data_IF_294159106776
#
_entry.id   IF_294159106776
#
_cell.length_a   1.000
_cell.length_b   1.000
_cell.length_c   1.000
_cell.angle_alpha   90.00
_cell.angle_beta   90.00
_cell.angle_gamma   90.00
#
_symmetry.space_group_name_H-M   'P 1'
#
loop_
_entity.id
_entity.type
_entity.pdbx_description
1 polymer ?
#
# COMPACT_ATOMS: atom_id res chain seq x y z
N UNK A 1 -26.70 -10.08 -13.79
CA UNK A 1 -26.15 -8.25 -13.64
C UNK A 1 -25.65 -8.16 -12.64
N UNK A 2 -26.10 -8.68 -11.58
CA UNK A 2 -25.59 -8.58 -10.27
C UNK A 2 -24.33 -9.09 -9.92
N UNK A 3 -24.46 -10.45 -10.45
CA UNK A 3 -23.27 -11.55 -10.41
C UNK A 3 -22.08 -11.06 -11.06
N UNK A 4 -22.54 -10.64 -12.10
CA UNK A 4 -21.05 -9.98 -13.38
C UNK A 4 -20.56 -8.75 -12.61
N UNK A 5 -21.57 -7.64 -12.22
CA UNK A 5 -20.79 -6.73 -11.48
C UNK A 5 -20.04 -6.84 -10.16
N UNK A 6 -20.55 -7.57 -9.22
CA UNK A 6 -19.56 -8.11 -8.52
C UNK A 6 -18.70 -9.06 -9.02
N UNK A 7 -18.18 -9.79 -10.11
CA UNK A 7 -17.27 -10.50 -10.43
C UNK A 7 -16.23 -9.51 -10.97
N UNK A 8 -16.60 -8.31 -12.30
CA UNK A 8 -15.97 -7.32 -12.32
C UNK A 8 -15.49 -6.27 -11.60
N UNK A 9 -15.88 -6.44 -10.54
CA UNK A 9 -15.36 -5.23 -9.13
C UNK A 9 -14.40 -6.44 -8.44
N UNK A 10 -14.53 -7.39 -8.19
CA UNK A 10 -13.66 -8.75 -7.59
C UNK A 10 -12.33 -8.83 -8.68
N UNK A 11 -12.46 -8.85 -9.51
CA UNK A 11 -11.61 -8.62 -10.72
C UNK A 11 -10.56 -7.18 -11.05
N UNK A 12 -11.28 -6.21 -10.63
CA UNK A 12 -10.40 -4.88 -10.83
C UNK A 12 -9.38 -5.15 -9.19
N UNK A 13 -10.06 -5.67 -8.09
CA UNK A 13 -9.16 -5.61 -7.24
C UNK A 13 -8.22 -6.63 -6.89
N UNK A 14 -8.78 -7.71 -7.47
CA UNK A 14 -7.49 -9.13 -7.82
C UNK A 14 -5.99 -8.86 -8.52
N UNK A 15 -5.33 -7.74 -8.69
CA UNK A 15 -4.23 -7.37 -8.69
C UNK A 15 -3.27 -6.26 -8.19
N UNK A 16 -3.91 -5.49 -7.26
CA UNK A 16 -3.54 -4.49 -6.78
C UNK A 16 -2.05 -5.13 -5.37
N UNK A 17 -1.10 -5.04 -5.64
CA UNK A 17 0.11 -5.15 -4.72
C UNK A 17 0.60 -4.10 -3.97
N UNK A 18 0.03 -3.87 -2.56
CA UNK A 18 0.76 -3.02 -1.75
C UNK A 18 2.20 -2.85 -1.15
N UNK A 19 2.84 -1.65 -2.04
CA UNK A 19 3.99 -1.24 -1.27
C UNK A 19 4.20 0.00 -1.01
N UNK A 20 5.25 0.20 0.42
CA UNK A 20 5.56 1.52 1.08
C UNK A 20 5.70 2.42 0.32
N UNK A 21 5.79 3.75 0.24
CA UNK A 21 6.28 4.59 -0.46
C UNK A 21 6.88 5.75 0.79
N UNK A 22 7.57 6.31 0.34
CA UNK A 22 8.25 7.57 1.81
C UNK A 22 8.15 8.77 0.91
N UNK A 23 7.25 9.57 1.18
CA UNK A 23 7.02 11.12 1.22
C UNK A 23 7.32 12.12 1.95
N UNK A 24 7.52 13.46 1.19
CA UNK A 24 8.79 14.17 2.40
C UNK A 24 7.36 15.36 2.07
N UNK A 25 6.72 15.88 3.36
CA UNK A 25 6.09 16.63 3.51
C UNK A 25 6.87 17.91 4.24
N UNK A 26 6.97 19.28 3.57
CA UNK A 26 7.99 20.32 4.38
C UNK A 26 6.56 20.46 5.96
N UNK A 27 7.41 20.71 6.57
CA UNK A 27 6.72 20.94 8.15
C UNK A 27 6.81 22.62 8.44
N UNK A 28 6.05 23.38 8.99
CA UNK A 28 6.17 25.08 8.81
C UNK A 28 6.93 24.98 10.63
N UNK A 29 6.27 24.45 11.42
CA UNK A 29 6.71 24.32 12.82
C UNK A 29 8.54 24.03 13.15
N UNK A 30 9.13 23.05 12.51
CA UNK A 30 10.73 22.46 12.62
C UNK A 30 11.54 22.65 11.73
N UNK A 31 11.41 23.94 10.20
CA UNK A 31 12.14 24.50 9.32
C UNK A 31 12.85 23.19 8.77
N UNK A 32 12.26 21.52 8.73
CA UNK A 32 12.39 20.66 8.60
C UNK A 32 11.55 19.95 7.79
N UNK A 33 12.16 18.76 6.81
CA UNK A 33 11.38 18.30 5.34
C UNK A 33 10.98 17.03 6.57
N UNK A 34 9.52 16.67 7.35
CA UNK A 34 9.06 15.67 7.65
C UNK A 34 9.50 14.50 6.21
N UNK A 35 9.84 13.29 7.10
CA UNK A 35 9.31 12.50 6.30
C UNK A 35 8.60 10.66 6.83
N UNK A 36 7.34 10.66 5.89
CA UNK A 36 5.90 9.82 6.63
C UNK A 36 6.72 8.74 5.23
N UNK A 37 6.03 7.29 5.63
CA UNK A 37 5.56 6.22 4.60
C UNK A 37 4.34 5.82 4.54
N UNK A 38 3.75 5.83 3.61
CA UNK A 38 2.00 5.73 3.25
C UNK A 38 2.14 4.46 2.16
N UNK A 39 1.04 3.66 1.89
CA UNK A 39 1.18 2.32 1.28
C UNK A 39 0.38 3.03 -0.11
N UNK A 40 0.96 2.46 -1.02
CA UNK A 40 0.60 2.80 -2.17
C UNK A 40 0.01 1.59 -3.19
N UNK A 41 -1.30 1.20 -3.31
CA UNK A 41 -1.80 0.00 -4.43
C UNK A 41 -1.39 0.13 -5.77
N UNK A 42 -0.67 -0.89 -6.25
CA UNK A 42 -0.65 -0.58 -7.44
C UNK A 42 -0.85 -2.06 -8.47
N UNK A 43 -1.31 -1.42 -9.04
CA UNK A 43 -2.21 -2.81 -9.87
C UNK A 43 -1.08 -3.30 -10.95
N UNK A 44 -1.14 -4.73 -10.86
CA UNK A 44 -0.55 -5.78 -11.49
C UNK A 44 -1.22 -5.94 -13.07
N UNK A 45 -1.83 -5.37 -13.94
CA UNK A 45 -2.65 -5.17 -15.08
C UNK A 45 -1.80 -6.48 -15.91
N UNK A 46 -2.27 -7.34 -15.42
CA UNK A 46 -2.39 -8.74 -16.58
C UNK A 46 -3.68 -9.71 -16.38
N UNK A 47 -4.59 -10.07 -15.77
CA UNK A 47 -6.01 -10.93 -15.61
C UNK A 47 -6.78 -10.13 -16.66
N UNK A 48 -7.00 -10.14 -18.20
CA UNK A 48 -7.88 -9.66 -18.75
C UNK A 48 -8.39 -11.41 -19.31
N UNK A 49 -9.95 -11.38 -19.41
CA UNK A 49 -10.44 -12.49 -20.34
C UNK A 49 -10.55 -13.81 -20.20
N UNK A 50 -10.61 -14.21 -18.47
CA UNK A 50 -10.70 -15.26 -18.97
C UNK A 50 -12.02 -15.82 -17.93
N UNK A 51 -12.25 -16.91 -18.45
CA UNK A 51 -13.83 -17.41 -18.56
C UNK A 51 -13.63 -18.50 -17.50
N UNK A 52 -13.08 -19.30 -17.09
CA UNK A 52 -13.15 -20.74 -16.66
C UNK A 52 -12.34 -20.99 -15.35
N UNK A 53 -12.49 -22.35 -14.58
CA UNK A 53 -12.37 -22.26 -13.27
C UNK A 53 -10.48 -22.08 -12.96
N UNK A 54 -10.18 -22.27 -13.82
CA UNK A 54 -8.45 -21.76 -14.17
C UNK A 54 -8.51 -19.94 -14.14
N UNK A 55 -9.40 -19.12 -14.00
CA UNK A 55 -9.92 -17.78 -13.42
C UNK A 55 -10.08 -17.22 -11.90
N UNK A 56 -10.64 -18.42 -11.31
CA UNK A 56 -10.80 -18.54 -10.12
C UNK A 56 -9.31 -18.89 -9.11
N UNK A 57 -8.60 -19.99 -9.42
CA UNK A 57 -7.39 -20.32 -9.27
C UNK A 57 -6.31 -18.72 -9.34
N UNK A 58 -6.29 -18.28 -10.55
CA UNK A 58 -5.41 -16.96 -10.62
C UNK A 58 -6.26 -16.06 -9.87
N UNK A 59 -7.04 -15.50 -9.57
CA UNK A 59 -7.98 -14.58 -8.76
C UNK A 59 -7.57 -14.40 -7.18
N UNK A 60 -7.59 -16.22 -7.09
CA UNK A 60 -7.57 -16.68 -5.08
C UNK A 60 -6.04 -16.36 -5.11
N UNK A 61 -4.87 -16.63 -6.27
CA UNK A 61 -3.52 -16.43 -5.73
C UNK A 61 -3.73 -15.24 -5.98
N UNK A 62 -4.03 -14.25 -6.57
CA UNK A 62 -3.95 -12.92 -6.53
C UNK A 62 -4.52 -11.88 -5.61
N UNK A 63 -5.84 -12.61 -4.85
CA UNK A 63 -5.92 -11.67 -3.80
C UNK A 63 -4.84 -12.68 -2.59
N UNK A 64 -4.37 -13.54 -2.66
CA UNK A 64 -3.66 -13.60 -1.55
C UNK A 64 -2.01 -12.89 -1.52
N UNK A 65 -1.94 -12.80 -2.89
CA UNK A 65 -0.63 -12.41 -2.91
C UNK A 65 -0.60 -10.29 -2.42
N UNK A 66 -2.10 -9.70 -2.81
CA UNK A 66 -2.33 -8.67 -2.66
C UNK A 66 -2.66 -8.32 -1.24
N UNK A 67 -2.95 -9.05 -0.38
CA UNK A 67 -2.89 -9.28 1.04
C UNK A 67 -1.57 -9.39 1.54
N UNK A 68 -0.84 -10.30 1.58
CA UNK A 68 0.34 -10.54 1.71
C UNK A 68 1.31 -9.22 1.71
N UNK A 69 1.00 -8.99 0.26
CA UNK A 69 1.91 -7.46 0.63
C UNK A 69 1.74 -6.42 1.20
N UNK A 70 0.27 -6.37 1.38
CA UNK A 70 -0.53 -5.24 2.40
C UNK A 70 0.24 -5.42 3.76
N UNK A 71 -0.01 -6.61 4.47
CA UNK A 71 0.34 -6.65 5.54
C UNK A 71 2.31 -6.87 5.87
N UNK A 72 3.04 -7.44 4.71
CA UNK A 72 4.25 -6.85 4.71
C UNK A 72 4.43 -5.68 4.61
N UNK A 73 4.24 -4.70 3.58
CA UNK A 73 4.23 -2.94 3.48
C UNK A 73 4.05 -2.63 4.83
N UNK A 74 2.43 -2.54 5.24
CA UNK A 74 2.16 -2.06 6.21
C UNK A 74 3.03 -1.96 7.50
N UNK A 75 3.01 -3.05 8.28
CA UNK A 75 4.41 -3.46 9.16
C UNK A 75 5.67 -2.33 8.67
N UNK A 76 6.47 -2.79 7.38
CA UNK A 76 7.31 -1.68 7.20
C UNK A 76 7.16 -0.21 7.35
N UNK A 77 5.62 0.53 7.07
CA UNK A 77 5.15 1.99 7.22
C UNK A 77 4.81 2.25 8.91
N UNK A 78 4.77 1.67 9.28
CA UNK A 78 4.27 1.55 10.85
C UNK A 78 5.67 2.03 11.60
N UNK A 79 6.64 0.84 11.41
CA UNK A 79 8.01 0.96 12.02
C UNK A 79 8.52 2.19 11.25
N UNK A 80 8.78 2.30 10.26
CA UNK A 80 8.96 3.92 9.29
C UNK A 80 8.46 4.93 10.11
N UNK A 81 7.11 5.37 10.21
CA UNK A 81 6.80 6.23 10.70
C UNK A 81 7.02 6.49 12.03
N UNK A 82 7.14 5.34 12.96
CA UNK A 82 7.59 5.63 14.05
C UNK A 82 9.30 6.12 14.57
N UNK A 83 10.24 5.50 13.82
CA UNK A 83 11.30 6.24 13.59
C UNK A 83 11.37 7.76 13.36
N UNK A 84 10.89 7.86 12.07
CA UNK A 84 10.26 9.38 11.75
C UNK A 84 9.84 10.26 12.48
N UNK A 85 9.34 10.08 13.38
CA UNK A 85 8.97 10.43 14.40
C UNK A 85 9.38 10.83 15.61
N UNK A 86 10.53 9.73 15.93
CA UNK A 86 11.62 9.49 17.04
C UNK A 86 12.65 10.53 16.59
N UNK A 87 13.08 10.64 15.19
CA UNK A 87 13.99 11.55 14.73
C UNK A 87 13.65 13.37 14.54
N UNK A 88 12.30 13.48 14.52
CA UNK A 88 11.67 14.38 14.62
C UNK A 88 11.87 15.10 15.93
N UNK A 89 11.48 14.13 17.24
CA UNK A 89 11.43 14.66 18.69
C UNK A 89 13.13 15.69 18.88
N UNK A 90 13.85 14.53 18.51
CA UNK A 90 15.47 14.51 18.54
C UNK A 90 15.88 15.75 17.88
N UNK A 91 15.82 16.38 16.79
CA UNK A 91 15.75 17.12 16.11
C UNK A 91 15.28 18.73 15.94
N UNK A 92 14.38 18.54 16.41
CA UNK A 92 12.85 19.77 16.79
C UNK A 92 13.46 20.05 18.60
N UNK A 93 13.90 18.78 19.17
CA UNK A 93 14.38 19.81 20.72
C UNK A 93 15.63 20.05 20.98
N UNK A 94 16.54 19.64 20.26
CA UNK A 94 17.90 20.27 19.45
C UNK A 94 17.75 21.72 19.29
N UNK A 95 17.06 22.53 18.92
CA UNK A 95 16.82 23.79 18.55
C UNK A 95 16.36 25.23 19.49
N UNK A 96 16.55 24.36 20.88
CA UNK A 96 15.98 25.20 22.09
C UNK A 96 17.13 26.09 22.80
#
# INVERSE_FOLDING_TARGET
MKRTALAALVLSLAGCVVVPQTVYRPHPECRTVERSMELQAVQVAWISGCSNEGCAVLLAAAGVTAAASAVVSGSIVVVGNFVYWLERQGRCAHTS
#
